data_IF_666592156796
#
_entry.id   IF_666592156796
#
_cell.length_a   1.000
_cell.length_b   1.000
_cell.length_c   1.000
_cell.angle_alpha   90.00
_cell.angle_beta   90.00
_cell.angle_gamma   90.00
#
_symmetry.space_group_name_H-M   'P 1'
#
loop_
_entity.id
_entity.type
_entity.pdbx_description
1 polymer ?
#
# COMPACT_ATOMS: atom_id res chain seq x y z
N UNK A 1 2.22 -4.55 14.57
CA UNK A 1 0.84 -5.80 14.35
C UNK A 1 0.46 -6.08 15.50
N UNK A 2 0.29 -5.83 17.22
CA UNK A 2 -0.51 -5.66 17.61
C UNK A 2 -1.52 -5.28 18.45
N UNK A 3 -1.25 -3.72 17.33
CA UNK A 3 -3.06 -2.66 17.30
C UNK A 3 -3.39 -3.66 16.52
N UNK A 4 -3.24 -4.20 14.72
CA UNK A 4 -3.71 -4.89 14.31
C UNK A 4 -4.88 -6.00 14.87
N UNK A 5 -3.69 -7.21 15.46
CA UNK A 5 -4.32 -8.18 16.10
C UNK A 5 -5.38 -7.83 17.17
N UNK A 6 -4.96 -7.01 18.18
CA UNK A 6 -6.06 -6.59 19.16
C UNK A 6 -8.01 -5.56 17.88
N UNK A 7 -6.80 -5.04 17.11
CA UNK A 7 -8.57 -4.78 16.10
C UNK A 7 -9.40 -5.41 15.74
N UNK A 8 -8.30 -7.07 15.06
CA UNK A 8 -9.08 -7.79 14.33
C UNK A 8 -9.52 -8.56 15.42
N UNK A 9 -8.48 -9.15 16.08
CA UNK A 9 -9.47 -10.69 17.19
C UNK A 9 -10.05 -10.09 18.13
N UNK A 10 -9.75 -9.24 18.78
CA UNK A 10 -10.44 -8.49 20.32
C UNK A 10 -11.82 -7.51 19.87
N UNK A 11 -11.82 -6.55 18.87
CA UNK A 11 -12.31 -5.52 18.89
C UNK A 11 -13.46 -6.12 17.74
N UNK A 12 -13.03 -7.44 16.75
CA UNK A 12 -13.70 -7.55 15.65
C UNK A 12 -14.17 -6.74 14.83
N UNK A 13 -13.29 -6.02 14.12
CA UNK A 13 -13.51 -4.47 12.91
C UNK A 13 -13.74 -5.11 11.91
N UNK A 14 -14.82 -4.17 11.39
CA UNK A 14 -15.40 -4.79 10.28
C UNK A 14 -14.25 -4.49 9.06
N UNK A 15 -13.69 -2.84 9.25
CA UNK A 15 -12.87 -2.37 7.79
C UNK A 15 -11.46 -2.13 8.74
N UNK A 16 -10.25 -2.49 7.78
CA UNK A 16 -9.29 -1.97 8.02
C UNK A 16 -8.73 -0.93 6.55
N UNK A 17 -8.59 0.14 6.77
CA UNK A 17 -8.61 1.43 6.09
C UNK A 17 -6.83 1.65 6.31
N UNK A 18 -5.88 1.55 4.66
CA UNK A 18 -4.56 1.56 4.81
C UNK A 18 -5.04 3.12 3.94
N UNK A 19 -4.69 3.85 4.65
CA UNK A 19 -4.49 5.68 4.23
C UNK A 19 -3.04 5.93 3.78
N UNK A 20 -3.15 6.57 2.69
CA UNK A 20 -1.57 7.20 2.48
C UNK A 20 -2.07 8.94 2.17
N UNK A 21 -1.21 9.54 1.81
CA UNK A 21 -1.36 10.82 1.38
C UNK A 21 -0.22 11.07 0.38
N UNK A 22 -1.11 12.18 -0.76
CA UNK A 22 0.47 12.97 -1.40
C UNK A 22 1.02 13.79 -0.76
N UNK A 23 2.09 13.99 -2.02
CA UNK A 23 3.01 15.09 -0.86
C UNK A 23 4.13 13.97 -0.17
N UNK A 24 3.57 13.11 0.09
CA UNK A 24 4.23 12.79 1.55
C UNK A 24 6.11 12.89 1.35
N UNK A 25 6.60 13.38 2.15
CA UNK A 25 8.16 13.60 2.06
C UNK A 25 8.97 12.40 2.35
N UNK A 26 8.36 11.63 3.04
CA UNK A 26 9.01 10.16 3.15
C UNK A 26 9.25 9.38 1.59
N UNK A 27 8.06 9.32 1.04
CA UNK A 27 8.14 8.85 -0.44
C UNK A 27 9.22 9.59 -1.43
N UNK A 28 8.89 11.24 -1.44
CA UNK A 28 9.94 11.95 -2.04
C UNK A 28 11.30 11.57 -1.44
N UNK A 29 11.45 11.50 -0.32
CA UNK A 29 12.72 10.71 0.19
C UNK A 29 13.64 9.26 -0.75
N UNK A 30 12.75 8.71 -0.41
CA UNK A 30 12.52 7.31 -0.87
C UNK A 30 13.05 7.18 -2.59
N UNK A 31 12.10 8.22 -3.21
CA UNK A 31 12.66 8.48 -4.40
C UNK A 31 13.38 8.80 -5.11
N UNK A 32 14.01 9.90 -4.84
CA UNK A 32 15.39 11.03 -4.61
C UNK A 32 16.95 10.01 -4.38
N UNK A 33 16.62 8.50 -3.14
CA UNK A 33 17.52 8.14 -3.31
C UNK A 33 18.98 8.71 -2.41
N UNK A 34 18.91 9.57 -1.58
CA UNK A 34 19.41 10.29 -0.93
C UNK A 34 19.61 9.91 0.25
N UNK A 35 21.06 10.29 1.01
CA UNK A 35 21.26 9.74 2.40
C UNK A 35 20.62 10.45 3.26
N UNK A 36 19.46 10.33 4.46
CA UNK A 36 19.10 10.92 5.04
C UNK A 36 19.76 10.50 6.61
N UNK A 37 20.49 9.22 6.94
CA UNK A 37 20.85 8.80 8.07
C UNK A 37 20.02 7.14 8.36
N UNK A 38 19.34 7.30 9.92
CA UNK A 38 18.95 5.99 10.27
C UNK A 38 17.96 6.30 9.23
N UNK A 39 17.02 7.19 8.97
CA UNK A 39 15.52 6.74 8.11
C UNK A 39 15.59 6.36 6.76
N UNK A 40 16.92 5.51 6.39
CA UNK A 40 17.19 5.05 5.38
C UNK A 40 16.50 3.69 5.50
N UNK A 41 17.04 3.33 6.67
CA UNK A 41 16.80 1.76 6.75
C UNK A 41 14.79 2.05 6.87
N UNK A 42 14.27 2.36 7.14
CA UNK A 42 12.76 2.76 7.22
C UNK A 42 12.36 2.95 5.39
N UNK A 43 13.05 3.82 4.64
CA UNK A 43 12.58 3.75 3.61
C UNK A 43 12.92 3.33 2.39
N UNK A 44 13.82 1.89 2.90
CA UNK A 44 13.83 1.25 2.06
C UNK A 44 12.77 0.51 1.93
N UNK A 45 11.95 -0.02 2.47
CA UNK A 45 10.77 -0.27 2.06
C UNK A 45 9.92 0.34 0.95
N UNK A 46 10.23 1.55 1.11
CA UNK A 46 9.28 2.68 -0.28
C UNK A 46 9.70 2.36 -1.11
N UNK A 47 11.37 2.32 -1.43
CA UNK A 47 12.46 2.30 -2.37
C UNK A 47 12.19 0.78 -2.95
N UNK A 48 11.86 -0.28 -2.38
CA UNK A 48 11.64 -1.39 -2.99
C UNK A 48 10.56 -1.77 -3.37
N UNK A 49 8.92 -0.81 -3.06
CA UNK A 49 7.70 -0.53 -3.74
C UNK A 49 8.52 0.03 -5.23
N UNK A 50 9.24 1.18 -5.02
CA UNK A 50 9.90 2.02 -6.07
C UNK A 50 10.19 1.03 -7.81
N UNK A 51 11.14 0.99 -6.96
CA UNK A 51 11.59 -0.48 -7.34
C UNK A 51 10.94 -1.80 -8.76
N UNK A 52 9.89 -2.52 -7.71
CA UNK A 52 8.86 -3.22 -7.97
C UNK A 52 8.05 -2.87 -9.37
N UNK A 53 7.83 -1.38 -9.05
CA UNK A 53 7.00 -0.49 -10.06
C UNK A 53 7.73 0.15 -10.84
N UNK A 54 9.11 -0.25 -11.14
CA UNK A 54 10.04 0.59 -11.73
C UNK A 54 9.48 0.76 -13.45
N UNK A 55 8.84 -0.12 -13.59
CA UNK A 55 8.32 0.06 -15.67
C UNK A 55 7.56 1.18 -15.39
N UNK A 56 5.94 0.97 -14.83
CA UNK A 56 5.31 1.67 -14.43
C UNK A 56 5.64 3.06 -14.19
N UNK A 57 6.38 3.53 -13.49
CA UNK A 57 7.06 4.58 -12.74
C UNK A 57 7.82 5.70 -14.12
N UNK A 58 8.66 4.51 -14.67
CA UNK A 58 10.08 5.18 -15.66
C UNK A 58 8.94 5.82 -16.88
N UNK A 59 7.63 5.16 -17.07
CA UNK A 59 6.69 6.07 -17.96
C UNK A 59 6.36 7.14 -18.07
N UNK A 60 6.23 7.77 -16.71
CA UNK A 60 5.89 8.83 -16.04
C UNK A 60 7.03 10.19 -16.22
N UNK A 61 6.81 11.02 -16.88
CA UNK A 61 7.64 11.89 -16.97
C UNK A 61 7.65 12.83 -16.42
N UNK A 62 6.82 13.53 -15.70
CA UNK A 62 6.51 14.35 -14.81
C UNK A 62 6.93 13.52 -12.88
N UNK A 63 7.70 14.48 -12.82
CA UNK A 63 8.25 14.15 -11.07
C UNK A 63 7.11 14.15 -10.13
N UNK A 64 6.10 14.88 -10.33
CA UNK A 64 5.34 15.61 -9.62
C UNK A 64 4.19 13.87 -9.49
N UNK A 65 3.83 13.92 -11.04
CA UNK A 65 3.30 13.14 -11.00
C UNK A 65 3.71 11.34 -10.69
N UNK A 66 4.84 11.48 -11.04
CA UNK A 66 5.81 10.21 -10.58
C UNK A 66 5.62 9.99 -9.12
N UNK A 67 5.91 10.91 -8.67
CA UNK A 67 5.67 10.95 -6.84
C UNK A 67 4.28 10.51 -6.25
N UNK A 68 3.32 11.10 -6.83
CA UNK A 68 1.49 11.13 -6.70
C UNK A 68 1.64 9.46 -6.73
N UNK A 69 2.01 8.60 -8.39
CA UNK A 69 1.89 7.58 -8.64
C UNK A 69 2.41 6.59 -7.59
N UNK A 70 3.68 7.23 -6.68
CA UNK A 70 4.77 6.27 -6.11
C UNK A 70 4.10 6.19 -4.49
N UNK A 71 2.89 7.35 -4.48
CA UNK A 71 2.29 7.36 -3.14
C UNK A 71 1.04 6.66 -3.28
N UNK A 72 0.53 6.30 -4.19
CA UNK A 72 -0.69 5.17 -4.54
C UNK A 72 -0.17 4.12 -4.66
N UNK A 73 0.59 3.46 -5.36
CA UNK A 73 1.43 2.36 -5.35
C UNK A 73 1.59 1.79 -4.14
N UNK A 74 2.38 2.68 -2.95
CA UNK A 74 3.00 2.55 -1.52
C UNK A 74 1.51 2.10 -1.12
N UNK A 75 0.80 2.67 -1.42
CA UNK A 75 -0.65 1.83 -0.15
C UNK A 75 -1.28 1.24 -0.83
N UNK A 76 -1.07 0.64 -2.35
CA UNK A 76 -1.50 -0.41 -2.52
C UNK A 76 -0.51 -2.11 -2.03
N UNK A 77 -0.03 -1.83 -2.17
CA UNK A 77 1.68 -2.73 -1.13
C UNK A 77 1.25 -2.67 -0.11
N UNK A 78 1.23 -1.80 0.57
CA UNK A 78 0.40 -1.75 2.59
C UNK A 78 -0.81 -2.24 2.86
N UNK A 79 -1.55 -2.48 1.69
CA UNK A 79 -3.18 -3.06 1.83
C UNK A 79 -2.77 -4.66 1.48
N UNK A 80 -1.76 -5.09 0.57
CA UNK A 80 -1.20 -6.36 0.39
C UNK A 80 -0.45 -6.81 1.62
N UNK A 81 0.45 -6.16 2.42
CA UNK A 81 1.09 -6.68 3.05
C UNK A 81 0.07 -7.03 4.30
N UNK A 82 -0.93 -6.05 4.79
CA UNK A 82 -1.58 -5.94 5.68
C UNK A 82 -2.80 -7.53 5.71
N UNK A 83 -3.26 -7.48 4.43
CA UNK A 83 -3.74 -8.56 4.03
C UNK A 83 -2.80 -10.02 4.43
N UNK A 84 -2.14 -10.02 3.57
CA UNK A 84 -1.12 -11.24 3.70
C UNK A 84 -0.46 -11.47 4.92
N UNK A 85 -1.21 -10.95 6.56
CA UNK A 85 -0.35 -11.29 7.80
C UNK A 85 -1.07 -12.79 7.80
N UNK A 86 -0.94 -13.01 9.08
CA UNK A 86 -1.79 -14.27 9.55
C UNK A 86 -2.60 -13.90 10.22
N UNK A 87 -3.13 -12.76 11.01
CA UNK A 87 -4.05 -11.83 11.46
C UNK A 87 -5.00 -11.99 10.84
N UNK A 88 -4.11 -11.53 9.16
CA UNK A 88 -5.96 -11.30 8.67
C UNK A 88 -6.40 -12.60 7.87
N UNK A 89 -5.52 -13.11 7.59
CA UNK A 89 -5.70 -14.33 7.16
C UNK A 89 -6.39 -15.37 7.79
N UNK A 90 -5.86 -15.72 8.99
CA UNK A 90 -6.64 -16.23 10.01
C UNK A 90 -8.31 -16.07 10.20
N UNK A 91 -8.44 -14.36 10.17
CA UNK A 91 -9.58 -14.35 10.63
C UNK A 91 -10.48 -14.25 8.96
N UNK A 92 -10.25 -14.28 8.27
CA UNK A 92 -11.11 -14.96 7.14
C UNK A 92 -11.11 -16.47 6.65
N UNK A 93 -9.91 -17.11 7.26
CA UNK A 93 -10.60 -18.70 7.48
C UNK A 93 -11.58 -19.12 8.56
N UNK A 94 -11.61 -17.87 9.77
CA UNK A 94 -12.74 -18.25 10.83
C UNK A 94 -14.01 -17.55 10.04
N UNK A 95 -13.68 -17.46 8.65
CA UNK A 95 -14.84 -16.64 8.18
C UNK A 95 -15.57 -15.33 8.63
N UNK A 96 -14.64 -14.73 9.12
CA UNK A 96 -14.79 -13.61 10.06
C UNK A 96 -15.00 -12.05 8.89
N UNK A 97 -15.92 -11.24 8.57
CA UNK A 97 -16.10 -10.42 8.37
C UNK A 97 -14.99 -9.26 8.17
N UNK A 98 -14.59 -8.75 7.53
CA UNK A 98 -13.04 -8.27 7.68
C UNK A 98 -12.86 -8.15 6.02
N UNK A 99 -12.75 -6.82 5.79
CA UNK A 99 -12.01 -5.94 4.56
C UNK A 99 -11.28 -5.26 4.86
N UNK A 100 -10.52 -4.96 3.83
CA UNK A 100 -9.16 -4.00 3.87
C UNK A 100 -9.08 -3.29 2.49
N UNK A 101 -9.09 -1.97 2.88
CA UNK A 101 -8.81 -0.85 1.70
C UNK A 101 -8.02 -0.26 1.71
N UNK A 102 -7.57 0.14 0.40
CA UNK A 102 -7.07 1.08 0.01
C UNK A 102 -6.82 2.24 -0.43
N UNK A 103 -6.74 3.66 0.35
CA UNK A 103 -7.08 4.77 0.17
C UNK A 103 -6.26 5.70 0.27
N UNK A 104 -6.32 7.33 -0.92
CA UNK A 104 -4.89 8.11 -0.53
C UNK A 104 -5.98 9.67 -0.51
N UNK A 105 -5.24 10.21 0.51
CA UNK A 105 -5.89 11.86 1.30
C UNK A 105 -4.97 12.99 0.23
N UNK A 106 -5.90 13.79 -0.03
CA UNK A 106 -5.18 14.92 -0.95
C UNK A 106 -5.52 15.82 0.19
N UNK A 107 -3.95 16.76 0.60
CA UNK A 107 -3.91 18.11 1.62
C UNK A 107 -4.48 19.11 1.05
N UNK A 108 -4.15 19.06 -0.45
CA UNK A 108 -4.73 20.52 -1.21
C UNK A 108 -6.08 20.56 -0.78
N UNK A 109 -6.53 19.45 -1.03
CA UNK A 109 -8.57 20.03 -1.03
C UNK A 109 -9.33 19.29 0.38
N UNK A 110 -8.35 18.30 1.32
CA UNK A 110 -8.92 17.75 2.44
C UNK A 110 -10.04 16.24 1.90
N UNK A 111 -9.57 15.86 0.11
CA UNK A 111 -10.44 15.15 0.10
C UNK A 111 -9.35 13.70 -0.24
N UNK A 112 -10.42 12.08 0.19
CA UNK A 112 -10.39 11.02 0.58
C UNK A 112 -10.43 10.58 -0.89
N UNK A 113 -9.38 10.02 -1.96
CA UNK A 113 -9.68 8.80 -2.58
C UNK A 113 -9.92 7.41 -3.04
N UNK A 114 -11.08 6.74 -2.68
CA UNK A 114 -10.65 5.10 -2.96
C UNK A 114 -9.80 4.73 -3.67
N UNK A 115 -8.46 4.29 -3.75
CA UNK A 115 -7.97 3.35 -5.53
C UNK A 115 -8.50 2.46 -5.89
N UNK A 116 -9.73 1.90 -5.30
CA UNK A 116 -10.31 1.00 -5.55
C UNK A 116 -9.27 -0.34 -5.71
N UNK A 117 -9.11 -0.19 -4.55
CA UNK A 117 -8.35 -1.89 -3.62
C UNK A 117 -9.43 -1.89 -2.46
N UNK A 118 -9.22 -3.09 -2.66
CA UNK A 118 -10.47 -3.63 -2.14
C UNK A 118 -10.95 -5.50 -1.37
N UNK A 119 -10.22 -5.83 -0.56
CA UNK A 119 -9.93 -7.23 -0.01
C UNK A 119 -10.73 -7.88 0.67
N UNK A 120 -11.74 -8.76 0.51
CA UNK A 120 -12.17 -9.49 1.46
C UNK A 120 -12.03 -11.03 1.49
N UNK A 121 -11.15 -11.56 0.93
CA UNK A 121 -10.57 -12.93 1.25
C UNK A 121 -8.83 -13.11 0.37
N UNK A 122 -8.21 -14.20 0.56
CA UNK A 122 -7.25 -14.95 0.12
C UNK A 122 -6.84 -14.81 -1.12
N UNK A 123 -8.35 -14.94 -2.14
CA UNK A 123 -8.24 -14.90 -3.28
C UNK A 123 -8.31 -13.81 -3.99
N UNK A 124 -8.60 -12.73 -3.34
CA UNK A 124 -8.67 -11.31 -4.03
C UNK A 124 -7.60 -10.94 -4.11
N UNK A 125 -6.83 -11.40 -2.46
CA UNK A 125 -5.56 -11.22 -2.34
C UNK A 125 -4.44 -11.55 -3.59
N UNK A 126 -4.72 -12.52 -3.62
CA UNK A 126 -3.45 -13.30 -4.72
C UNK A 126 -4.02 -12.80 -6.16
N UNK A 127 -5.36 -12.49 -6.48
CA UNK A 127 -5.17 -11.92 -7.78
C UNK A 127 -5.45 -9.99 -7.85
N UNK A 128 -5.00 -9.85 -6.93
CA UNK A 128 -4.41 -8.45 -7.14
C UNK A 128 -2.81 -8.16 -7.22
N UNK A 129 -2.23 -9.13 -6.29
CA UNK A 129 -0.52 -9.48 -6.35
C UNK A 129 -0.58 -9.65 -7.67
N UNK A 130 -0.77 -10.23 -8.69
CA UNK A 130 -0.99 -10.96 -9.67
C UNK A 130 -0.62 -10.33 -10.71
N UNK A 131 -2.09 -8.94 -10.66
CA UNK A 131 -2.39 -8.38 -11.39
C UNK A 131 -1.31 -6.94 -11.90
N UNK A 132 -0.82 -6.41 -10.13
CA UNK A 132 0.23 -5.43 -10.12
C UNK A 132 1.69 -6.00 -10.88
N UNK A 133 1.70 -7.82 -9.89
CA UNK A 133 2.81 -8.05 -10.32
C UNK A 133 3.39 -8.34 -12.18
N UNK A 134 2.12 -8.93 -12.84
CA UNK A 134 1.74 -8.91 -14.59
C UNK A 134 2.01 -7.66 -15.10
N UNK A 135 1.64 -5.99 -14.55
CA UNK A 135 1.78 -5.03 -15.52
C UNK A 135 3.14 -4.79 -15.11
N UNK A 136 3.94 -4.82 -13.98
CA UNK A 136 4.99 -4.71 -13.57
C UNK A 136 6.26 -4.76 -14.56
N UNK A 137 6.07 -6.12 -15.04
CA UNK A 137 6.63 -7.07 -15.48
C UNK A 137 6.26 -6.40 -17.54
N UNK A 138 5.48 -6.20 -17.62
CA UNK A 138 5.06 -5.64 -19.12
C UNK A 138 6.15 -4.65 -19.55
N UNK A 139 7.28 -5.32 -20.29
CA UNK A 139 8.06 -4.18 -20.80
C UNK A 139 8.36 -4.48 -22.29
#
# INVERSE_FOLDING_TARGET
LSVLQFAVEVLQVKHIIVCGHYGCGGVQAALENKRHGLIDNWLRHIQDTANLYETILSDIEDEAEKLDKLCELNVIEQVLNVAETTIVQDAWERKQNLSVHGWIYDLKDGIITDLDVHLENRVGTNTLRKRFLYKANQT
#
